data_IF_890578008106
#
_entry.id   IF_890578008106
#
_cell.length_a   1.000
_cell.length_b   1.000
_cell.length_c   1.000
_cell.angle_alpha   90.00
_cell.angle_beta   90.00
_cell.angle_gamma   90.00
#
_symmetry.space_group_name_H-M   'P 1'
#
loop_
_entity.id
_entity.type
_entity.pdbx_description
1 polymer ?
#
# COMPACT_ATOMS: atom_id res chain seq x y z
N UNK A 1 -29.53 46.56 16.77
CA UNK A 1 -30.74 46.56 15.74
C UNK A 1 -30.41 46.00 14.32
N UNK A 2 -30.74 44.82 14.33
CA UNK A 2 -31.44 43.99 13.75
C UNK A 2 -32.05 44.48 12.29
N UNK A 3 -31.19 43.56 11.83
CA UNK A 3 -32.65 42.16 11.07
C UNK A 3 -33.13 42.48 9.92
N UNK A 4 -32.87 41.18 8.74
CA UNK A 4 -33.95 40.72 8.07
C UNK A 4 -33.08 40.05 7.27
N UNK A 5 -32.89 38.54 7.54
CA UNK A 5 -32.96 37.38 6.51
C UNK A 5 -34.28 36.52 6.56
N UNK A 6 -35.09 36.46 5.07
CA UNK A 6 -36.49 35.98 5.30
C UNK A 6 -35.80 34.20 5.10
N UNK A 7 -36.41 33.83 5.70
CA UNK A 7 -36.25 31.98 5.66
C UNK A 7 -37.87 31.78 5.54
N UNK A 8 -38.11 31.15 4.23
CA UNK A 8 -39.68 31.04 4.56
C UNK A 8 -39.51 29.40 4.49
N UNK A 9 -40.45 29.01 5.69
CA UNK A 9 -41.19 27.84 6.26
C UNK A 9 -42.41 27.56 5.59
N UNK A 10 -42.46 26.16 4.58
CA UNK A 10 -43.26 25.39 4.10
C UNK A 10 -44.22 24.54 5.29
N UNK A 11 -44.90 24.85 6.09
CA UNK A 11 -45.97 23.91 6.84
C UNK A 11 -46.16 22.72 6.15
N UNK A 12 -46.18 21.38 6.40
CA UNK A 12 -46.56 19.86 6.27
C UNK A 12 -47.86 20.22 6.92
N UNK A 13 -48.94 19.92 6.53
CA UNK A 13 -50.53 19.77 7.02
C UNK A 13 -50.37 18.16 7.59
N UNK A 14 -50.10 17.74 8.58
CA UNK A 14 -50.84 16.26 8.94
C UNK A 14 -52.18 15.94 8.89
N UNK A 15 -52.64 14.77 8.01
CA UNK A 15 -53.90 14.72 7.43
C UNK A 15 -53.76 13.64 8.92
N UNK A 16 -54.73 13.53 10.14
CA UNK A 16 -55.04 11.53 10.58
C UNK A 16 -55.80 11.81 10.12
N UNK A 17 -55.99 10.68 9.95
CA UNK A 17 -57.04 9.27 9.58
C UNK A 17 -56.94 8.52 11.22
N UNK A 18 -58.15 8.96 11.46
CA UNK A 18 -58.17 7.61 13.01
C UNK A 18 -59.63 7.06 12.74
N UNK A 19 -59.45 5.74 12.68
CA UNK A 19 -60.40 4.43 12.57
C UNK A 19 -61.76 4.93 13.46
N UNK A 20 -62.79 4.07 12.96
CA UNK A 20 -63.86 4.08 13.70
C UNK A 20 -63.98 2.78 14.66
N UNK A 21 -64.62 3.05 15.80
CA UNK A 21 -65.58 2.57 16.38
C UNK A 21 -66.56 2.88 17.30
N UNK A 22 -67.56 2.15 17.35
CA UNK A 22 -69.02 2.25 17.55
C UNK A 22 -69.75 2.56 18.81
N UNK A 23 -70.91 3.02 18.82
CA UNK A 23 -72.00 2.77 19.39
C UNK A 23 -73.41 3.75 19.79
N UNK A 24 -74.33 2.89 19.31
CA UNK A 24 -75.80 3.39 19.43
C UNK A 24 -76.32 4.86 19.71
N UNK A 25 -77.21 4.92 18.91
CA UNK A 25 -79.28 4.70 19.29
C UNK A 25 -79.93 5.80 18.89
N UNK A 26 -81.00 5.35 18.27
CA UNK A 26 -82.11 5.92 17.93
C UNK A 26 -81.93 6.97 16.36
N UNK A 27 -83.24 7.47 15.45
CA UNK A 27 -84.71 6.73 15.29
C UNK A 27 -84.90 7.64 13.77
N UNK A 28 -84.86 6.67 13.35
CA UNK A 28 -86.86 6.86 12.28
C UNK A 28 -86.23 6.70 11.00
N UNK A 29 -87.05 5.44 10.27
CA UNK A 29 -87.91 5.03 9.28
C UNK A 29 -87.77 6.27 8.06
N UNK A 30 -87.29 5.72 6.84
CA UNK A 30 -88.53 6.10 5.85
C UNK A 30 -87.55 4.81 4.66
N UNK A 31 -88.26 3.69 4.41
CA UNK A 31 -88.03 2.57 3.05
C UNK A 31 -88.58 3.67 1.52
N UNK A 32 -87.22 3.33 1.29
CA UNK A 32 -87.10 2.84 -0.29
C UNK A 32 -86.58 1.92 -1.11
N UNK A 33 -87.06 0.59 -1.53
CA UNK A 33 -86.36 -0.18 -1.76
C UNK A 33 -86.50 -0.26 -3.51
N UNK A 34 -85.18 -0.75 -3.85
CA UNK A 34 -84.64 -1.59 -5.38
C UNK A 34 -84.50 -0.52 -6.45
N UNK A 35 -83.63 0.44 -6.68
CA UNK A 35 -83.43 0.42 -8.29
C UNK A 35 -81.46 0.17 -8.23
N UNK A 36 -80.77 -0.72 -9.52
CA UNK A 36 -79.52 -0.61 -9.83
C UNK A 36 -78.66 -1.60 -8.89
N UNK A 37 -79.04 -3.00 -9.30
CA UNK A 37 -78.20 -4.49 -9.00
C UNK A 37 -77.50 -4.44 -10.66
N UNK A 38 -77.51 -3.47 -11.37
CA UNK A 38 -76.99 -3.78 -12.55
C UNK A 38 -76.11 -2.50 -13.18
N UNK A 39 -75.47 -1.78 -12.12
CA UNK A 39 -74.73 -0.96 -12.95
C UNK A 39 -73.02 -1.12 -12.82
N UNK A 40 -72.71 -2.54 -12.35
CA UNK A 40 -71.36 -3.03 -11.71
C UNK A 40 -70.60 -3.82 -12.37
N UNK A 41 -71.31 -3.81 -13.83
CA UNK A 41 -70.32 -4.16 -14.93
C UNK A 41 -70.40 -3.60 -15.80
N UNK A 42 -70.13 -2.88 -16.41
CA UNK A 42 -69.80 -1.95 -17.70
C UNK A 42 -68.69 -2.37 -17.47
N UNK A 43 -68.35 -2.35 -19.23
CA UNK A 43 -67.06 -2.28 -19.57
C UNK A 43 -65.99 -1.30 -18.99
N UNK A 44 -66.58 0.10 -19.18
CA UNK A 44 -66.16 1.21 -18.49
C UNK A 44 -65.48 1.21 -16.70
N UNK A 45 -66.74 0.50 -16.29
CA UNK A 45 -65.70 0.18 -14.86
C UNK A 45 -64.91 -0.83 -14.94
N UNK A 46 -64.79 -2.10 -15.17
CA UNK A 46 -63.65 -2.99 -14.96
C UNK A 46 -62.47 -2.63 -15.83
N UNK A 47 -62.48 -1.64 -16.89
CA UNK A 47 -61.11 -0.85 -17.40
C UNK A 47 -61.00 0.06 -16.18
N UNK A 48 -61.40 0.92 -15.87
CA UNK A 48 -61.03 2.00 -14.17
C UNK A 48 -60.16 1.12 -13.13
N UNK A 49 -60.71 0.25 -13.08
CA UNK A 49 -60.26 -0.93 -12.02
C UNK A 49 -58.99 -1.20 -12.20
N UNK A 50 -58.80 -1.84 -13.16
CA UNK A 50 -57.53 -2.45 -14.09
C UNK A 50 -56.17 -1.27 -14.30
N UNK A 51 -56.77 -0.05 -14.64
CA UNK A 51 -56.31 0.79 -14.54
C UNK A 51 -55.68 1.32 -13.22
N UNK A 52 -56.43 1.30 -12.73
CA UNK A 52 -56.10 1.74 -10.95
C UNK A 52 -55.54 1.14 -10.30
N UNK A 53 -55.65 -0.66 -10.78
CA UNK A 53 -54.26 -1.25 -10.18
C UNK A 53 -53.26 -1.38 -10.63
N UNK A 54 -53.20 -1.01 -12.11
CA UNK A 54 -51.66 -0.72 -12.61
C UNK A 54 -51.20 0.24 -12.02
N UNK A 55 -51.78 1.59 -12.01
CA UNK A 55 -51.37 3.02 -11.96
C UNK A 55 -50.83 2.51 -10.29
N UNK A 56 -51.42 2.03 -9.44
CA UNK A 56 -51.46 1.92 -7.86
C UNK A 56 -50.04 0.63 -7.82
N UNK A 57 -49.58 -0.32 -8.79
CA UNK A 57 -48.70 -1.33 -9.11
C UNK A 57 -47.24 -0.14 -9.65
N UNK A 58 -47.69 0.50 -10.72
CA UNK A 58 -46.65 1.22 -11.16
C UNK A 58 -45.95 2.32 -10.04
N UNK A 59 -46.68 2.53 -9.32
CA UNK A 59 -46.65 3.71 -8.55
C UNK A 59 -45.82 3.21 -6.87
N UNK A 60 -46.29 1.65 -6.51
CA UNK A 60 -45.78 1.17 -5.71
C UNK A 60 -44.19 0.88 -6.26
N UNK A 61 -44.36 0.42 -7.33
CA UNK A 61 -42.57 -0.31 -7.81
C UNK A 61 -41.88 1.08 -8.29
N UNK A 62 -42.34 2.24 -8.62
CA UNK A 62 -41.95 3.44 -8.41
C UNK A 62 -41.13 4.16 -7.27
N UNK A 63 -42.34 4.24 -5.84
CA UNK A 63 -41.82 4.29 -4.68
C UNK A 63 -40.44 3.16 -4.33
N UNK A 64 -40.81 2.12 -4.31
CA UNK A 64 -39.92 0.85 -4.05
C UNK A 64 -38.46 1.27 -4.80
N UNK A 65 -38.57 1.40 -5.73
CA UNK A 65 -36.98 1.29 -6.45
C UNK A 65 -36.46 2.64 -5.83
N UNK A 66 -37.42 4.05 -5.51
CA UNK A 66 -37.12 5.41 -5.30
C UNK A 66 -36.25 4.73 -3.69
N UNK A 67 -36.72 4.31 -2.83
CA UNK A 67 -36.41 3.51 -1.45
C UNK A 67 -35.27 3.12 -1.61
N UNK A 68 -35.29 1.86 -2.17
CA UNK A 68 -33.92 1.41 -2.77
C UNK A 68 -33.19 2.15 -2.86
N UNK A 69 -33.07 3.06 -4.21
CA UNK A 69 -32.05 3.89 -4.49
C UNK A 69 -31.47 5.41 -3.41
N UNK A 70 -32.12 5.43 -2.13
CA UNK A 70 -32.40 6.10 -1.43
C UNK A 70 -31.41 5.46 -0.28
N UNK A 71 -31.82 4.04 -0.12
CA UNK A 71 -31.07 3.29 1.31
C UNK A 71 -29.46 3.25 0.45
N UNK A 72 -29.17 2.98 -0.98
CA UNK A 72 -28.20 2.66 -1.42
C UNK A 72 -27.27 3.89 -1.05
N UNK A 73 -27.82 5.26 -1.69
CA UNK A 73 -27.12 6.44 -1.65
C UNK A 73 -26.44 6.85 -0.14
N UNK A 74 -27.70 6.15 0.94
CA UNK A 74 -27.07 6.63 2.26
C UNK A 74 -25.84 5.89 2.62
N UNK A 75 -26.04 4.05 2.06
CA UNK A 75 -24.95 3.51 2.57
C UNK A 75 -23.95 3.75 1.66
N UNK A 76 -23.57 4.36 1.00
CA UNK A 76 -22.46 5.22 0.33
C UNK A 76 -22.00 5.98 0.48
N UNK A 77 -23.24 7.19 1.15
CA UNK A 77 -22.60 8.12 2.20
C UNK A 77 -22.23 7.25 3.55
N UNK A 78 -22.77 7.14 4.17
CA UNK A 78 -22.35 5.96 5.05
C UNK A 78 -20.89 5.39 5.15
N UNK A 79 -21.05 4.52 4.43
CA UNK A 79 -18.99 3.87 3.74
C UNK A 79 -18.39 4.78 3.76
N UNK A 80 -18.45 5.95 2.81
CA UNK A 80 -17.54 7.21 2.99
C UNK A 80 -16.74 8.01 4.01
N UNK A 81 -18.45 8.36 4.67
CA UNK A 81 -17.91 8.79 5.88
C UNK A 81 -17.01 7.92 6.78
N UNK A 82 -17.02 6.52 7.06
CA UNK A 82 -16.37 5.73 7.67
C UNK A 82 -14.96 5.82 6.81
N UNK A 83 -14.47 5.92 5.19
CA UNK A 83 -13.40 5.37 4.81
C UNK A 83 -12.76 6.78 5.29
N UNK A 84 -13.30 7.76 5.24
CA UNK A 84 -12.41 9.07 5.43
C UNK A 84 -11.88 9.13 7.03
N UNK A 85 -12.95 8.46 8.09
CA UNK A 85 -12.79 8.32 9.72
C UNK A 85 -11.37 7.40 9.29
N UNK A 86 -11.54 6.60 8.67
CA UNK A 86 -9.92 5.51 8.62
C UNK A 86 -9.02 6.25 8.25
N UNK A 87 -8.98 6.64 7.03
CA UNK A 87 -8.23 7.19 6.26
C UNK A 87 -7.33 8.31 7.59
N UNK A 88 -7.90 9.51 7.68
CA UNK A 88 -7.99 10.18 8.95
C UNK A 88 -6.97 9.47 10.22
N UNK A 89 -7.18 8.51 10.27
CA UNK A 89 -6.15 7.82 11.66
C UNK A 89 -5.30 6.81 10.71
N UNK A 90 -5.07 6.83 9.29
CA UNK A 90 -3.69 6.53 9.01
C UNK A 90 -2.38 6.81 9.55
N UNK A 91 -2.85 8.02 10.37
CA UNK A 91 -1.60 8.17 11.46
C UNK A 91 -1.27 7.84 12.67
N UNK A 92 -1.95 6.39 12.84
CA UNK A 92 -1.69 6.12 13.82
C UNK A 92 -3.02 6.93 15.08
N UNK A 93 -2.89 5.69 16.65
CA UNK A 93 -2.23 4.41 16.48
C UNK A 93 -3.13 2.72 15.80
N UNK A 94 -3.24 2.88 14.71
CA UNK A 94 -3.87 1.93 14.06
C UNK A 94 -3.06 0.35 14.02
N UNK A 95 -3.06 -0.81 14.55
CA UNK A 95 -2.43 -1.81 14.56
C UNK A 95 -1.77 -2.22 13.17
N UNK A 96 -0.04 -2.33 13.25
CA UNK A 96 -0.31 -3.13 11.73
C UNK A 96 -0.84 -4.02 11.21
N UNK A 97 -1.63 -4.72 11.99
CA UNK A 97 -2.38 -6.22 11.85
C UNK A 97 -3.59 -6.10 11.93
N UNK A 98 -4.21 -5.03 12.05
CA UNK A 98 -5.71 -4.55 11.92
C UNK A 98 -6.13 -4.69 10.31
N UNK A 99 -7.44 -5.58 10.17
CA UNK A 99 -7.90 -6.39 8.97
C UNK A 99 -7.92 -5.16 8.36
N UNK A 100 -8.72 -4.12 8.96
CA UNK A 100 -9.32 -2.39 7.78
C UNK A 100 -8.01 -2.17 7.32
N UNK A 101 -6.74 -2.19 8.04
CA UNK A 101 -5.46 -1.27 7.57
C UNK A 101 -4.99 -2.59 6.32
N UNK A 102 -4.72 -4.20 6.43
CA UNK A 102 -4.38 -5.02 5.75
C UNK A 102 -5.74 -4.70 4.23
N UNK A 103 -6.60 -4.43 4.56
CA UNK A 103 -7.40 -4.31 3.55
C UNK A 103 -7.13 -2.87 2.45
N UNK A 104 -6.88 -1.91 3.78
CA UNK A 104 -6.60 -0.79 2.91
C UNK A 104 -5.38 -1.03 1.88
N UNK A 105 -4.23 -1.43 2.39
CA UNK A 105 -2.74 -1.81 1.79
C UNK A 105 -3.16 -2.56 0.39
N UNK A 106 -4.00 -3.82 0.50
CA UNK A 106 -4.31 -4.14 -0.41
C UNK A 106 -4.82 -3.74 -1.60
N UNK A 107 -5.90 -2.90 -1.29
CA UNK A 107 -7.49 -2.19 -2.51
C UNK A 107 -6.17 -1.05 -3.02
N UNK A 108 -5.59 -0.32 -2.17
CA UNK A 108 -5.39 1.04 -2.51
C UNK A 108 -3.66 1.32 -2.93
N UNK A 109 -2.82 0.59 -2.34
CA UNK A 109 -1.12 0.70 -1.98
C UNK A 109 -1.14 -0.49 -3.16
N UNK A 110 -1.18 -1.93 -2.84
CA UNK A 110 -0.68 -2.66 -3.82
C UNK A 110 -1.10 -3.05 -5.43
N UNK A 111 -0.27 -3.71 -6.15
CA UNK A 111 -0.28 -3.54 -7.34
C UNK A 111 -0.05 -4.79 -7.68
N UNK A 112 -0.78 -5.57 -8.40
CA UNK A 112 -0.57 -6.89 -8.69
C UNK A 112 0.92 -7.34 -9.75
N UNK A 113 1.26 -8.42 -9.26
CA UNK A 113 2.72 -8.86 -10.88
C UNK A 113 2.33 -8.40 -11.67
N UNK A 114 3.19 -8.73 -12.81
CA UNK A 114 2.21 -8.33 -14.06
C UNK A 114 2.35 -10.02 -15.03
N UNK A 115 1.50 -10.10 -15.84
CA UNK A 115 1.29 -10.93 -16.55
C UNK A 115 1.68 -11.03 -17.91
N UNK A 116 2.46 -9.69 -18.27
CA UNK A 116 3.00 -9.24 -19.57
C UNK A 116 4.25 -10.01 -19.23
N UNK A 117 5.17 -9.43 -20.95
CA UNK A 117 6.68 -9.93 -20.53
C UNK A 117 7.36 -9.11 -20.10
N UNK A 118 8.33 -9.35 -19.33
CA UNK A 118 9.51 -8.70 -19.20
C UNK A 118 9.78 -7.35 -20.15
N UNK A 119 9.89 -6.05 -19.30
CA UNK A 119 9.76 -4.86 -19.96
C UNK A 119 11.74 -4.49 -19.54
N UNK A 120 12.09 -4.91 -19.84
CA UNK A 120 14.12 -4.35 -18.93
C UNK A 120 14.71 -3.89 -20.34
N UNK A 121 15.57 -3.59 -19.58
CA UNK A 121 16.49 -2.29 -20.47
C UNK A 121 17.36 -2.96 -21.27
N UNK A 122 17.42 -2.87 -22.48
CA UNK A 122 18.16 -3.83 -23.80
C UNK A 122 20.15 -3.27 -23.18
N UNK A 123 20.59 -4.67 -23.53
CA UNK A 123 22.37 -4.12 -23.79
C UNK A 123 22.36 -3.39 -24.90
N UNK A 124 22.57 -2.35 -24.77
CA UNK A 124 23.00 -1.58 -26.09
C UNK A 124 23.46 -0.60 -26.12
N UNK A 125 24.24 0.38 -26.76
CA UNK A 125 25.57 1.49 -26.97
C UNK A 125 24.44 2.17 -25.79
N UNK A 126 23.32 2.81 -26.51
CA UNK A 126 22.40 4.00 -26.13
C UNK A 126 22.46 3.83 -24.46
N UNK A 127 21.98 2.35 -23.98
CA UNK A 127 21.68 2.30 -22.67
C UNK A 127 23.15 1.90 -21.51
N UNK A 128 24.87 2.19 -22.30
CA UNK A 128 26.00 1.43 -21.52
C UNK A 128 25.84 2.45 -20.44
N UNK A 129 25.67 3.24 -19.98
CA UNK A 129 25.75 4.33 -18.79
C UNK A 129 24.62 3.68 -17.70
N UNK A 130 23.09 3.61 -18.18
CA UNK A 130 22.74 2.81 -17.09
C UNK A 130 23.36 1.86 -16.82
N UNK A 131 23.76 0.98 -17.74
CA UNK A 131 24.19 -0.69 -16.96
C UNK A 131 25.82 -0.90 -16.73
N UNK A 132 26.45 0.50 -16.84
CA UNK A 132 27.54 0.46 -15.99
C UNK A 132 27.50 0.76 -14.71
N UNK A 133 26.91 2.17 -14.57
CA UNK A 133 26.28 2.52 -12.82
C UNK A 133 25.46 1.75 -12.23
N UNK A 134 24.66 1.09 -12.93
CA UNK A 134 23.81 -0.20 -12.13
C UNK A 134 24.54 -1.25 -11.70
N UNK A 135 25.93 -1.02 -11.77
CA UNK A 135 26.75 -2.38 -11.39
C UNK A 135 27.75 -1.95 -9.98
N UNK A 136 27.55 -0.72 -10.38
CA UNK A 136 28.82 0.23 -8.89
C UNK A 136 27.64 0.55 -7.74
N UNK A 137 27.99 1.16 -6.93
CA UNK A 137 27.71 1.43 -5.57
C UNK A 137 27.51 0.59 -4.44
N UNK A 138 28.24 -0.63 -4.28
CA UNK A 138 28.47 -1.82 -3.40
C UNK A 138 27.61 -2.99 -4.23
N UNK A 139 26.57 -2.98 -5.37
CA UNK A 139 25.56 -3.70 -5.37
C UNK A 139 26.53 -5.19 -6.10
N UNK A 140 27.49 -5.50 -6.36
CA UNK A 140 28.06 -6.50 -6.54
C UNK A 140 28.65 -7.20 -5.20
N UNK A 141 29.07 -6.32 -4.25
CA UNK A 141 28.88 -6.87 -2.87
C UNK A 141 28.06 -7.84 -2.50
N UNK A 142 26.98 -7.02 -2.42
CA UNK A 142 25.60 -8.12 -2.81
C UNK A 142 25.21 -9.30 -3.34
N UNK A 143 25.65 -8.82 -4.31
CA UNK A 143 25.18 -9.71 -5.28
C UNK A 143 26.18 -11.45 -5.42
N UNK A 144 27.13 -10.91 -5.26
CA UNK A 144 28.21 -11.89 -4.68
C UNK A 144 27.37 -13.10 -3.22
N UNK A 145 26.90 -12.39 -2.49
CA UNK A 145 26.27 -13.06 -1.02
C UNK A 145 25.22 -13.37 -1.65
N UNK A 146 24.22 -12.76 -2.15
CA UNK A 146 23.18 -13.40 -2.47
C UNK A 146 22.55 -14.65 -3.88
N UNK A 147 23.80 -14.71 -4.20
CA UNK A 147 24.24 -16.23 -5.21
C UNK A 147 24.80 -16.98 -4.39
N UNK A 148 25.51 -16.52 -3.43
CA UNK A 148 26.47 -17.74 -3.18
C UNK A 148 25.09 -18.14 -2.33
N UNK A 149 24.66 -17.75 -1.20
CA UNK A 149 23.03 -17.75 -0.79
C UNK A 149 22.36 -18.77 -1.08
N UNK A 150 21.99 -18.21 -2.39
CA UNK A 150 20.52 -18.85 -3.17
C UNK A 150 20.47 -19.50 -4.10
N UNK A 151 21.81 -19.51 -4.91
CA UNK A 151 21.92 -20.08 -6.34
C UNK A 151 21.17 -21.58 -6.05
N UNK A 152 20.97 -22.19 -5.73
CA UNK A 152 20.66 -23.48 -5.63
C UNK A 152 18.88 -23.15 -4.66
N UNK A 153 18.46 -22.68 -5.00
CA UNK A 153 17.12 -22.31 -3.87
C UNK A 153 16.19 -21.42 -4.93
N UNK A 154 14.74 -21.82 -5.58
CA UNK A 154 13.82 -21.89 -6.14
C UNK A 154 12.74 -21.62 -5.74
N UNK A 155 11.44 -20.70 -6.11
CA UNK A 155 10.75 -20.12 -5.41
C UNK A 155 10.74 -19.89 -4.18
N UNK A 156 11.77 -18.97 -3.50
CA UNK A 156 11.55 -17.99 -2.45
C UNK A 156 10.77 -16.85 -2.63
N UNK A 157 10.42 -15.81 -1.70
CA UNK A 157 10.16 -15.36 -1.62
C UNK A 157 10.96 -13.74 -1.15
N UNK A 158 10.70 -12.82 -1.76
CA UNK A 158 11.86 -11.35 -1.56
C UNK A 158 10.99 -10.14 -0.62
N UNK A 159 11.29 -9.20 -0.25
CA UNK A 159 11.14 -7.89 0.28
C UNK A 159 12.04 -7.04 -0.08
N UNK A 160 11.84 -6.36 -1.00
CA UNK A 160 12.73 -4.96 -1.50
C UNK A 160 12.22 -3.52 -1.03
N UNK A 161 13.05 -2.75 -0.28
CA UNK A 161 12.56 -1.44 0.39
C UNK A 161 13.61 -0.67 -0.73
N UNK A 162 13.23 0.38 -1.22
CA UNK A 162 14.38 0.97 -2.05
C UNK A 162 14.12 0.76 -3.81
N UNK A 163 12.85 0.29 -3.87
CA UNK A 163 13.42 -0.83 -5.46
C UNK A 163 13.57 -0.01 -6.40
N UNK A 164 13.95 1.66 -7.00
CA UNK A 164 13.75 2.36 -7.82
C UNK A 164 13.16 2.44 -8.99
N UNK A 165 13.81 2.04 -10.19
CA UNK A 165 13.15 1.45 -11.43
C UNK A 165 12.59 0.32 -11.72
N UNK A 166 13.02 -0.70 -10.32
CA UNK A 166 12.76 -2.66 -10.73
C UNK A 166 13.76 -2.95 -11.46
N UNK A 167 14.88 -2.54 -12.08
CA UNK A 167 16.13 -3.31 -12.09
C UNK A 167 17.24 -2.37 -12.32
N UNK A 168 17.23 -0.77 -11.98
CA UNK A 168 18.35 -0.36 -11.71
C UNK A 168 18.81 -0.43 -10.13
N UNK A 169 20.17 -1.44 -9.80
CA UNK A 169 20.67 -1.94 -8.41
C UNK A 169 20.13 -2.97 -7.88
N UNK A 170 18.37 -3.05 -8.68
CA UNK A 170 17.93 -4.21 -7.71
C UNK A 170 18.80 -5.71 -7.06
N UNK A 171 18.38 -6.02 -6.23
CA UNK A 171 18.75 -6.57 -5.44
C UNK A 171 17.93 -8.15 -5.74
N UNK A 172 16.97 -8.23 -6.50
CA UNK A 172 15.70 -8.93 -6.38
C UNK A 172 15.52 -9.75 -7.77
N UNK A 173 16.23 -8.78 -8.22
CA UNK A 173 15.84 -8.99 -10.11
C UNK A 173 16.05 -10.19 -10.71
N UNK A 174 17.17 -11.09 -10.39
CA UNK A 174 17.80 -11.83 -10.42
C UNK A 174 17.19 -13.28 -9.63
N UNK A 175 16.81 -12.88 -8.23
CA UNK A 175 16.14 -14.03 -7.91
C UNK A 175 14.81 -14.23 -8.63
N UNK A 176 13.84 -12.86 -9.06
CA UNK A 176 13.00 -13.08 -9.33
C UNK A 176 12.78 -14.16 -11.19
N UNK A 177 13.92 -13.61 -11.82
CA UNK A 177 14.02 -13.74 -13.15
C UNK A 177 14.56 -15.44 -13.19
N UNK A 178 15.46 -15.93 -12.92
CA UNK A 178 16.10 -16.76 -13.11
C UNK A 178 15.98 -17.93 -11.97
N UNK A 179 15.25 -18.15 -10.83
CA UNK A 179 14.83 -18.74 -9.58
C UNK A 179 13.65 -18.99 -9.09
N UNK A 180 12.37 -18.30 -10.74
CA UNK A 180 11.16 -18.09 -9.89
C UNK A 180 10.85 -17.76 -8.72
N UNK A 181 11.63 -16.89 -7.88
CA UNK A 181 11.28 -16.06 -6.31
C UNK A 181 10.32 -14.96 -7.25
N UNK A 182 9.23 -15.33 -5.86
CA UNK A 182 8.03 -14.24 -5.57
C UNK A 182 8.70 -13.10 -4.67
N UNK A 183 7.92 -12.19 -4.84
CA UNK A 183 8.03 -11.25 -3.69
C UNK A 183 7.19 -9.68 -3.72
N UNK A 184 7.39 -8.65 -3.51
CA UNK A 184 7.35 -7.47 -3.35
C UNK A 184 8.16 -6.03 -3.30
N UNK A 185 8.29 -5.13 -4.30
CA UNK A 185 9.26 -4.23 -4.33
C UNK A 185 8.26 -3.10 -4.13
N UNK A 186 8.91 -2.02 -2.80
CA UNK A 186 8.26 -0.73 -2.28
C UNK A 186 9.56 0.41 -2.94
N UNK A 187 9.04 1.67 -3.55
CA UNK A 187 9.53 2.51 -3.96
C UNK A 187 8.45 3.75 -3.87
N UNK A 188 9.21 4.75 -2.48
CA UNK A 188 7.94 5.63 -2.49
C UNK A 188 7.82 6.64 -3.20
N UNK A 189 8.94 6.94 -4.02
CA UNK A 189 9.50 7.92 -5.23
C UNK A 189 8.55 7.86 -6.61
N UNK A 190 7.50 8.40 -6.54
CA UNK A 190 6.29 8.20 -7.80
C UNK A 190 6.75 8.10 -8.97
N UNK A 191 7.83 9.07 -9.45
CA UNK A 191 8.60 8.76 -10.48
C UNK A 191 8.73 7.88 -10.87
N UNK A 192 9.98 7.05 -9.61
CA UNK A 192 10.59 5.72 -10.05
C UNK A 192 9.40 4.56 -9.86
N UNK A 193 8.64 4.55 -9.17
CA UNK A 193 7.78 3.77 -9.09
C UNK A 193 7.16 3.53 -10.66
N UNK A 194 6.59 4.86 -11.28
CA UNK A 194 5.82 4.60 -12.18
C UNK A 194 6.90 3.82 -13.32
N UNK A 195 7.92 4.04 -13.39
CA UNK A 195 9.59 2.94 -14.13
C UNK A 195 9.22 1.75 -13.77
N UNK A 196 9.21 1.34 -12.47
CA UNK A 196 8.91 0.04 -11.63
C UNK A 196 8.36 -0.20 -12.10
N UNK A 197 6.63 -0.05 -12.36
CA UNK A 197 5.52 -0.36 -13.43
C UNK A 197 5.74 -0.67 -14.52
N UNK A 198 6.82 -0.08 -15.47
CA UNK A 198 7.00 0.05 -16.98
C UNK A 198 7.79 -1.58 -16.78
N UNK A 199 8.38 -1.82 -16.27
CA UNK A 199 9.25 -3.09 -16.13
C UNK A 199 8.88 -4.24 -16.41
N UNK A 200 7.44 -4.25 -15.38
CA UNK A 200 6.75 -5.55 -15.66
C UNK A 200 7.27 -6.41 -14.91
N UNK A 201 7.87 -6.32 -13.47
CA UNK A 201 7.97 -7.42 -12.88
C UNK A 201 7.14 -8.19 -12.47
N UNK A 202 7.46 -9.27 -11.85
CA UNK A 202 6.51 -10.44 -11.76
C UNK A 202 6.64 -9.99 -10.05
N UNK A 203 6.85 -9.59 -8.99
CA UNK A 203 6.28 -8.98 -7.97
C UNK A 203 5.10 -8.32 -7.52
N UNK A 204 4.59 -8.38 -6.38
CA UNK A 204 3.82 -7.25 -5.75
C UNK A 204 4.61 -5.85 -6.10
N UNK A 205 3.89 -4.59 -6.13
CA UNK A 205 4.46 -3.19 -6.13
C UNK A 205 3.81 -2.84 -5.24
N UNK A 206 4.25 -1.70 -4.43
CA UNK A 206 3.83 -0.59 -3.55
C UNK A 206 4.49 0.82 -4.01
N UNK A 207 3.57 1.68 -4.14
CA UNK A 207 3.95 3.35 -3.66
C UNK A 207 3.99 3.67 -2.60
N UNK A 208 4.74 3.60 -1.67
CA UNK A 208 5.03 3.52 -0.50
C UNK A 208 5.89 3.72 0.50
N UNK A 209 6.06 4.19 1.47
CA UNK A 209 7.12 4.46 2.39
C UNK A 209 7.50 2.90 3.44
N UNK A 210 8.10 2.90 4.22
CA UNK A 210 8.05 1.86 5.36
C UNK A 210 8.29 2.47 6.46
N UNK A 211 7.32 1.85 7.88
CA UNK A 211 6.86 2.95 8.58
C UNK A 211 8.04 2.03 9.75
N UNK A 212 8.38 3.01 10.96
CA UNK A 212 9.19 2.85 11.40
C UNK A 212 8.69 2.44 12.83
N UNK A 213 7.50 2.83 12.67
CA UNK A 213 6.51 2.84 14.14
C UNK A 213 5.87 1.57 13.57
N UNK A 214 5.39 0.92 14.75
CA UNK A 214 4.31 -0.69 14.78
C UNK A 214 2.82 -0.02 14.06
N UNK A 215 2.73 1.32 13.32
CA UNK A 215 1.45 1.87 12.59
C UNK A 215 1.44 2.61 11.40
N UNK A 216 0.51 2.88 10.85
CA UNK A 216 0.87 3.16 9.71
C UNK A 216 1.03 5.05 9.70
N UNK A 217 2.01 5.21 9.36
CA UNK A 217 2.27 7.01 9.41
C UNK A 217 2.41 7.95 7.65
N UNK A 218 2.04 9.25 7.65
CA UNK A 218 2.73 9.62 6.40
C UNK A 218 4.30 10.34 7.03
N UNK A 219 4.94 10.12 6.04
CA UNK A 219 5.99 10.88 5.76
C UNK A 219 6.28 11.72 4.12
N UNK A 220 7.15 13.00 4.89
CA UNK A 220 7.42 13.88 3.94
C UNK A 220 8.77 13.41 3.48
N UNK A 221 8.79 12.80 2.20
CA UNK A 221 10.07 12.34 1.43
C UNK A 221 10.83 13.27 0.59
N UNK A 222 12.26 13.47 0.42
CA UNK A 222 13.10 14.38 -0.31
C UNK A 222 13.87 13.18 -0.99
N UNK A 223 13.80 13.75 -2.97
CA UNK A 223 14.04 12.97 -4.04
C UNK A 223 15.13 14.21 -4.40
N UNK A 224 16.20 13.88 -5.44
CA UNK A 224 16.86 14.30 -6.31
C UNK A 224 16.65 14.34 -7.40
N UNK A 225 16.71 15.47 -7.99
CA UNK A 225 16.19 15.38 -9.69
C UNK A 225 17.92 15.50 -10.12
N UNK A 226 17.66 14.97 -11.60
CA UNK A 226 18.96 15.61 -11.90
C UNK A 226 19.05 16.64 -12.77
N UNK A 227 19.94 17.63 -12.46
CA UNK A 227 19.96 19.06 -13.24
C UNK A 227 21.06 18.72 -14.47
N UNK A 228 21.86 18.65 -14.53
CA UNK A 228 23.02 18.37 -15.70
C UNK A 228 22.89 17.49 -16.54
N UNK A 229 22.27 17.41 -17.77
CA UNK A 229 22.19 16.47 -18.40
C UNK A 229 23.68 15.36 -19.14
N UNK A 230 24.77 15.99 -18.43
CA UNK A 230 26.15 14.99 -18.66
C UNK A 230 26.58 14.44 -17.77
N UNK A 231 26.09 14.50 -16.60
CA UNK A 231 26.36 13.82 -15.04
C UNK A 231 25.61 12.94 -14.48
N UNK A 232 26.33 11.62 -14.72
CA UNK A 232 25.70 10.53 -14.09
C UNK A 232 24.18 10.26 -14.63
N UNK A 233 23.68 8.69 -14.56
CA UNK A 233 22.19 8.68 -15.05
C UNK A 233 21.29 9.35 -13.83
N UNK A 234 19.99 9.14 -13.83
CA UNK A 234 18.82 9.61 -13.29
C UNK A 234 18.67 9.25 -12.02
N UNK A 235 18.89 7.65 -12.20
CA UNK A 235 18.78 6.79 -10.65
C UNK A 235 19.53 7.04 -9.82
N UNK A 236 21.20 7.74 -10.39
CA UNK A 236 21.62 7.63 -9.27
C UNK A 236 21.69 8.73 -8.13
N UNK A 237 20.48 9.55 -8.82
CA UNK A 237 20.27 11.10 -7.84
C UNK A 237 18.53 10.53 -7.16
N UNK A 238 17.70 10.20 -7.64
CA UNK A 238 16.53 9.03 -7.27
C UNK A 238 17.02 8.31 -6.06
N UNK A 239 18.08 7.49 -6.48
CA UNK A 239 18.19 6.76 -5.68
C UNK A 239 18.72 7.17 -3.82
N UNK A 240 18.29 8.77 -3.77
CA UNK A 240 18.95 9.42 -2.50
C UNK A 240 17.20 10.08 -2.41
N UNK A 241 16.55 9.24 -2.34
CA UNK A 241 15.12 9.63 -1.91
C UNK A 241 15.09 9.19 -0.57
N UNK A 242 14.46 9.83 0.40
CA UNK A 242 15.10 9.58 2.13
C UNK A 242 13.71 10.60 2.90
N UNK A 243 13.60 10.57 3.90
CA UNK A 243 12.36 11.44 4.99
C UNK A 243 12.84 12.48 5.26
N UNK A 244 12.41 13.74 4.93
CA UNK A 244 13.24 14.76 5.04
C UNK A 244 13.32 15.19 6.67
N UNK A 245 14.36 15.22 7.18
CA UNK A 245 15.42 15.20 8.66
C UNK A 245 15.97 13.92 8.81
N UNK A 246 15.89 13.22 8.21
CA UNK A 246 17.29 11.77 8.28
C UNK A 246 18.74 12.74 8.03
N UNK A 247 19.56 11.59 8.54
CA UNK A 247 21.21 12.03 8.51
C UNK A 247 21.77 12.36 6.57
N UNK A 248 21.19 11.71 6.03
CA UNK A 248 21.11 12.15 4.21
C UNK A 248 20.64 13.58 3.99
N UNK A 249 19.41 13.90 4.93
CA UNK A 249 18.95 15.29 4.38
C UNK A 249 19.96 16.53 5.38
N UNK A 250 21.33 16.36 6.61
CA UNK A 250 21.48 17.20 7.10
C UNK A 250 22.78 17.27 6.25
N UNK A 251 23.25 16.57 5.10
CA UNK A 251 25.01 16.83 4.96
C UNK A 251 24.82 16.40 3.82
N UNK A 252 24.14 17.07 2.66
CA UNK A 252 24.16 16.39 1.17
C UNK A 252 25.36 16.96 0.75
N UNK A 253 26.28 15.67 -0.12
CA UNK A 253 27.79 15.82 -0.47
C UNK A 253 27.68 16.98 -1.48
N UNK A 254 28.52 17.68 -1.73
CA UNK A 254 28.76 19.02 -1.97
C UNK A 254 28.48 18.53 -3.66
N UNK A 255 28.71 17.63 -4.55
CA UNK A 255 28.81 16.98 -5.51
C UNK A 255 27.13 16.90 -5.68
N UNK A 256 26.44 16.46 -5.06
CA UNK A 256 24.53 16.71 -4.98
C UNK A 256 23.90 17.85 -5.03
N UNK A 257 24.74 18.98 -4.66
CA UNK A 257 23.68 20.61 -4.64
C UNK A 257 24.28 20.87 -5.73
N UNK A 258 25.57 20.59 -6.19
CA UNK A 258 26.14 20.84 -7.54
C UNK A 258 25.49 20.91 -8.84
N UNK A 259 24.92 18.86 -8.95
CA UNK A 259 24.46 18.50 -9.79
C UNK A 259 22.61 18.35 -9.90
N UNK A 260 22.14 18.33 -8.71
CA UNK A 260 20.69 18.18 -8.43
C UNK A 260 19.84 19.16 -8.06
N UNK A 261 18.74 18.64 -8.35
CA UNK A 261 17.68 19.70 -7.60
C UNK A 261 16.33 18.83 -6.59
N UNK A 262 16.25 19.27 -5.31
CA UNK A 262 15.23 18.71 -4.11
C UNK A 262 13.80 19.06 -4.66
N UNK A 263 13.51 17.44 -4.48
CA UNK A 263 11.61 17.76 -5.08
C UNK A 263 11.41 16.76 -3.59
N UNK A 264 9.86 17.60 -3.32
CA UNK A 264 9.45 16.98 -2.42
C UNK A 264 8.23 16.23 -2.54
N UNK A 265 7.64 15.54 -1.72
CA UNK A 265 6.41 14.44 -1.81
C UNK A 265 6.03 13.94 -0.83
N UNK A 266 4.77 13.72 -0.34
CA UNK A 266 4.06 12.96 0.79
C UNK A 266 4.25 12.12 0.86
N UNK A 267 4.46 10.78 1.44
CA UNK A 267 4.16 9.44 0.82
C UNK A 267 3.52 8.65 2.44
N UNK A 268 2.45 7.48 1.68
CA UNK A 268 2.06 6.84 2.69
C UNK A 268 2.93 5.84 3.34
N UNK A 269 3.13 5.33 4.63
CA UNK A 269 4.07 4.78 4.91
C UNK A 269 3.27 3.41 5.98
N UNK A 270 3.87 2.20 5.22
CA UNK A 270 3.57 1.14 6.24
C UNK A 270 3.82 0.68 6.75
N UNK A 271 4.04 -0.12 8.35
CA UNK A 271 5.22 -1.39 8.63
C UNK A 271 5.34 -2.03 7.95
N UNK A 272 6.10 -3.47 8.06
CA UNK A 272 6.50 -4.68 7.47
C UNK A 272 5.62 -5.66 7.51
N UNK A 273 5.10 -5.37 8.65
CA UNK A 273 4.04 -6.55 9.20
C UNK A 273 3.05 -6.58 8.46
N UNK A 274 2.55 -4.88 7.87
CA UNK A 274 1.60 -4.99 7.59
C UNK A 274 1.05 -5.71 6.11
N UNK A 275 2.00 -5.54 5.64
CA UNK A 275 2.68 -5.96 3.75
C UNK A 275 2.73 -7.80 4.18
N UNK A 276 3.30 -7.88 5.13
CA UNK A 276 3.48 -9.71 5.15
C UNK A 276 2.28 -10.19 5.60
N UNK A 277 1.25 -9.55 6.68
CA UNK A 277 -0.03 -10.24 6.77
C UNK A 277 -0.96 -9.99 5.56
N UNK A 278 -1.16 -8.67 4.63
CA UNK A 278 -1.59 -8.53 3.56
C UNK A 278 -1.01 -9.21 2.37
N UNK A 279 0.17 -10.04 2.23
CA UNK A 279 0.23 -10.89 1.34
C UNK A 279 0.56 -12.43 1.79
N UNK A 280 0.17 -12.79 2.99
CA UNK A 280 0.14 -14.04 3.67
C UNK A 280 1.30 -14.88 3.80
N UNK A 281 1.92 -14.26 4.17
CA UNK A 281 3.29 -14.20 3.92
C UNK A 281 3.78 -14.62 5.33
N UNK A 282 4.28 -15.52 5.97
CA UNK A 282 5.03 -16.00 7.44
C UNK A 282 7.00 -16.18 7.15
N UNK A 283 7.28 -16.52 6.05
CA UNK A 283 8.19 -16.87 5.85
C UNK A 283 9.08 -15.91 4.42
N UNK A 284 10.18 -15.12 4.65
CA UNK A 284 10.79 -14.12 3.72
C UNK A 284 12.22 -15.03 3.84
N UNK A 285 12.29 -15.07 2.69
CA UNK A 285 13.70 -15.51 2.27
C UNK A 285 14.67 -14.50 2.05
N UNK A 286 14.74 -13.44 1.94
CA UNK A 286 15.34 -12.12 1.13
C UNK A 286 14.71 -11.40 1.65
N UNK A 287 14.99 -9.93 3.11
CA UNK A 287 14.59 -8.78 3.42
C UNK A 287 16.04 -7.75 3.25
N UNK A 288 15.38 -6.76 1.68
CA UNK A 288 16.77 -5.95 1.60
C UNK A 288 15.98 -4.72 1.79
N UNK A 289 16.83 -4.06 2.74
CA UNK A 289 16.34 -2.31 3.12
C UNK A 289 17.10 -1.47 2.46
N UNK A 290 16.57 -0.96 1.75
CA UNK A 290 17.47 0.57 1.45
C UNK A 290 16.62 1.82 1.50
N UNK A 291 16.43 2.34 2.79
CA UNK A 291 15.41 3.24 2.90
C UNK A 291 16.05 4.37 3.37
N UNK A 292 17.20 4.57 3.24
CA UNK A 292 18.43 5.92 3.63
C UNK A 292 18.10 6.34 4.69
N UNK A 293 17.98 5.40 5.93
CA UNK A 293 18.92 5.91 7.26
C UNK A 293 17.28 5.15 8.10
N UNK A 294 16.33 4.71 7.87
CA UNK A 294 15.56 3.94 9.24
C UNK A 294 14.85 2.79 8.82
N UNK A 295 16.14 1.69 8.90
CA UNK A 295 16.36 0.73 8.55
C UNK A 295 16.25 -0.89 10.01
N UNK A 296 16.90 0.34 10.99
CA UNK A 296 16.85 -0.53 12.44
C UNK A 296 15.30 -0.55 13.13
N UNK A 297 14.59 0.88 12.94
CA UNK A 297 13.70 1.11 13.61
C UNK A 297 12.73 0.10 13.11
N UNK A 298 12.64 0.33 11.34
CA UNK A 298 11.63 -0.93 10.53
C UNK A 298 11.73 -2.47 10.98
N UNK A 299 13.39 -3.15 11.65
CA UNK A 299 13.82 -3.85 12.31
C UNK A 299 13.03 -4.22 13.04
N UNK A 300 13.05 -3.19 13.84
CA UNK A 300 12.24 -3.49 15.35
C UNK A 300 10.91 -3.81 15.20
N UNK A 301 10.08 -3.49 14.58
CA UNK A 301 8.71 -3.30 14.36
C UNK A 301 8.54 -4.73 13.90
N UNK A 302 9.46 -5.72 13.24
CA UNK A 302 9.19 -7.07 12.79
C UNK A 302 9.45 -8.13 14.58
N UNK A 303 9.89 -7.34 15.23
CA UNK A 303 10.30 -7.76 16.71
C UNK A 303 9.16 -8.49 17.84
N UNK A 304 7.86 -8.17 17.30
CA UNK A 304 6.55 -8.23 17.76
C UNK A 304 5.47 -9.40 17.06
N UNK A 305 5.86 -9.72 15.78
CA UNK A 305 5.81 -10.33 15.15
C UNK A 305 5.94 -12.20 15.17
N UNK A 306 5.33 -12.95 14.41
CA UNK A 306 5.95 -14.42 14.26
C UNK A 306 6.44 -14.95 12.85
N UNK A 307 7.08 -13.66 12.15
CA UNK A 307 7.50 -13.60 11.09
C UNK A 307 8.66 -14.06 10.78
N UNK A 308 9.54 -14.68 10.19
CA UNK A 308 10.82 -15.25 10.01
C UNK A 308 11.53 -14.31 8.66
N UNK A 309 12.14 -14.08 9.00
CA UNK A 309 13.26 -13.36 7.86
C UNK A 309 14.88 -13.82 7.91
N UNK A 310 15.03 -14.57 6.77
CA UNK A 310 16.36 -15.65 6.89
C UNK A 310 17.64 -14.97 6.55
N UNK A 311 17.58 -13.98 5.39
CA UNK A 311 18.48 -12.79 4.95
C UNK A 311 17.75 -11.37 5.29
N UNK A 312 19.04 -11.05 5.73
CA UNK A 312 18.83 -9.03 5.60
C UNK A 312 19.57 -8.95 5.14
N UNK A 313 19.44 -7.76 3.96
CA UNK A 313 20.32 -6.98 3.31
C UNK A 313 20.16 -5.79 3.62
N UNK A 314 21.38 -5.11 4.22
CA UNK A 314 20.98 -3.90 5.10
C UNK A 314 21.29 -2.36 4.51
N UNK A 315 21.20 -1.42 4.24
CA UNK A 315 21.92 0.00 4.10
C UNK A 315 21.76 0.55 5.44
N UNK A 316 23.04 0.40 6.36
CA UNK A 316 22.88 1.48 7.48
C UNK A 316 24.12 2.07 7.52
N UNK A 317 23.77 3.48 7.51
CA UNK A 317 24.60 4.62 8.06
C UNK A 317 24.15 5.16 9.52
N UNK A 318 25.44 5.03 10.09
CA UNK A 318 25.57 5.77 11.81
C UNK A 318 26.13 6.88 11.28
N UNK A 319 26.92 7.57 10.28
CA UNK A 319 27.35 8.47 10.31
C UNK A 319 28.10 8.46 8.90
N UNK A 320 27.47 9.60 8.23
CA UNK A 320 28.01 9.84 6.51
C UNK A 320 29.37 9.85 6.55
N UNK A 321 30.85 10.34 7.62
CA UNK A 321 32.11 10.67 7.13
C UNK A 321 32.73 9.18 7.71
N UNK A 322 31.76 8.35 8.57
CA UNK A 322 32.80 6.98 9.39
C UNK A 322 31.74 5.86 8.05
N UNK A 323 32.36 5.31 7.68
CA UNK A 323 32.06 3.77 7.42
C UNK A 323 32.64 2.71 7.60
N UNK A 324 33.26 3.04 8.65
CA UNK A 324 33.12 1.59 9.83
C UNK A 324 32.33 0.72 10.54
N UNK A 325 32.53 -0.46 10.49
CA UNK A 325 31.42 -1.26 11.40
C UNK A 325 30.50 -0.45 12.69
N UNK A 326 29.56 -0.34 12.26
CA UNK A 326 28.40 0.07 13.71
C UNK A 326 28.47 -1.48 14.66
N UNK A 327 29.18 -1.47 15.20
CA UNK A 327 29.62 -2.15 16.18
C UNK A 327 27.95 -2.54 16.93
N UNK A 328 27.66 -1.43 17.74
CA UNK A 328 26.39 -1.43 18.02
C UNK A 328 24.95 -1.76 17.29
N UNK A 329 24.89 -1.48 16.31
CA UNK A 329 24.16 -1.91 15.37
C UNK A 329 23.92 -3.60 15.00
N UNK A 330 25.67 -4.12 14.96
CA UNK A 330 25.39 -5.38 14.70
C UNK A 330 25.23 -6.35 16.08
N UNK A 331 26.03 -5.40 17.03
CA UNK A 331 25.46 -6.11 18.38
C UNK A 331 23.54 -6.17 19.16
N UNK A 332 23.08 -5.31 18.18
CA UNK A 332 21.54 -5.22 18.82
C UNK A 332 20.72 -6.44 18.04
N UNK A 333 21.27 -6.83 16.17
CA UNK A 333 21.03 -7.72 15.61
C UNK A 333 21.69 -9.34 16.07
N UNK A 334 22.10 -9.31 17.04
CA UNK A 334 22.87 -10.41 17.61
C UNK A 334 22.17 -11.06 18.46
N UNK A 335 22.13 -10.06 19.37
CA UNK A 335 20.54 -9.99 20.83
C UNK A 335 19.35 -10.87 20.09
N UNK A 336 18.86 -10.55 19.24
CA UNK A 336 17.92 -11.19 18.18
C UNK A 336 18.05 -12.19 17.21
N UNK A 337 19.13 -13.15 17.58
CA UNK A 337 19.74 -14.38 16.67
C UNK A 337 20.09 -14.54 15.57
N UNK A 338 20.42 -13.03 14.56
CA UNK A 338 20.90 -12.42 13.69
C UNK A 338 22.23 -12.73 13.74
N UNK A 339 23.22 -13.50 12.59
CA UNK A 339 24.56 -13.27 12.74
C UNK A 339 25.07 -12.42 11.22
N UNK A 340 25.68 -11.66 11.39
CA UNK A 340 26.74 -10.72 10.58
C UNK A 340 27.32 -11.78 9.93
N UNK A 341 27.00 -11.95 8.65
CA UNK A 341 27.93 -12.51 7.41
C UNK A 341 29.22 -11.40 7.26
N UNK A 342 29.12 -10.41 6.76
CA UNK A 342 29.94 -9.57 6.11
C UNK A 342 29.56 -8.20 6.18
N UNK A 343 30.42 -7.01 5.47
CA UNK A 343 29.61 -5.41 5.95
C UNK A 343 30.78 -5.13 5.15
N UNK A 344 30.19 -4.06 3.80
CA UNK A 344 31.54 -3.43 2.79
C UNK A 344 31.70 -2.27 3.56
N UNK A 345 32.75 -1.57 2.78
CA UNK A 345 33.57 -0.32 3.31
C UNK A 345 32.71 0.79 2.76
N UNK A 346 31.46 0.79 2.90
CA UNK A 346 30.70 1.88 2.61
C UNK A 346 29.20 1.71 3.56
N UNK A 347 27.96 1.10 3.44
CA UNK A 347 26.57 1.38 4.61
C UNK A 347 26.49 -0.09 4.41
N UNK A 348 26.53 -1.00 3.12
CA UNK A 348 26.24 -2.47 3.35
C UNK A 348 26.12 -3.46 4.55
N UNK A 349 25.10 -4.27 4.73
CA UNK A 349 25.44 -4.96 6.18
C UNK A 349 24.41 -6.49 6.03
N UNK A 350 25.25 -7.40 6.14
CA UNK A 350 24.54 -8.93 5.41
C UNK A 350 24.21 -9.56 6.79
N UNK A 351 23.17 -9.92 6.95
CA UNK A 351 23.23 -10.88 8.22
C UNK A 351 22.07 -12.21 8.03
N UNK A 352 22.23 -13.39 8.31
CA UNK A 352 21.60 -14.55 8.39
C UNK A 352 21.04 -14.82 9.59
N UNK A 353 19.30 -15.35 9.81
CA UNK A 353 18.95 -16.01 10.72
C UNK A 353 19.81 -17.30 11.26
N UNK A 354 20.43 -16.95 12.70
CA UNK A 354 20.93 -18.33 13.11
C UNK A 354 20.49 -19.44 13.30
N UNK A 355 19.31 -19.79 13.71
CA UNK A 355 18.52 -20.90 13.59
C UNK A 355 18.34 -21.80 12.46
N UNK A 356 18.53 -20.78 11.09
CA UNK A 356 18.36 -21.57 9.71
C UNK A 356 19.62 -22.74 9.54
N UNK A 357 19.20 -23.86 9.67
CA UNK A 357 20.97 -24.58 9.54
C UNK A 357 21.60 -24.68 8.24
N UNK A 358 21.02 -24.37 6.93
CA UNK A 358 21.61 -24.72 5.99
C UNK A 358 22.34 -23.31 5.57
N UNK A 359 21.89 -22.02 6.13
CA UNK A 359 22.47 -20.92 5.80
C UNK A 359 23.60 -21.00 7.05
N UNK A 360 23.41 -21.54 8.10
CA UNK A 360 24.38 -21.44 9.57
C UNK A 360 25.53 -22.66 8.99
N UNK A 361 25.64 -23.77 8.23
CA UNK A 361 26.42 -24.13 7.36
C UNK A 361 27.18 -23.59 6.23
N UNK A 362 26.27 -22.95 5.44
CA UNK A 362 27.11 -21.93 3.88
C UNK A 362 27.71 -21.08 4.30
N UNK A 363 27.08 -20.83 5.75
CA UNK A 363 27.85 -19.56 6.06
C UNK A 363 29.42 -19.85 7.16
N UNK A 364 29.39 -20.70 7.29
CA UNK A 364 30.65 -20.99 8.25
C UNK A 364 32.37 -20.95 7.73
N UNK A 365 32.69 -19.93 8.52
CA UNK A 365 33.77 -19.29 8.41
C UNK A 365 34.84 -20.15 7.45
N UNK A 366 34.91 -21.11 8.02
CA UNK A 366 36.07 -22.22 6.90
C UNK A 366 35.93 -22.64 5.73
N UNK A 367 34.62 -22.48 5.06
CA UNK A 367 33.46 -23.09 3.78
C UNK A 367 33.77 -21.86 3.38
N UNK A 368 33.04 -20.79 3.46
CA UNK A 368 32.78 -19.11 2.34
C UNK A 368 34.29 -18.76 2.40
N UNK A 369 34.60 -18.03 1.21
CA UNK A 369 35.13 -16.82 0.95
C UNK A 369 34.65 -15.56 0.96
N UNK A 370 35.17 -14.61 1.64
CA UNK A 370 34.58 -13.31 2.18
C UNK A 370 35.08 -12.60 -0.15
N UNK A 371 34.28 -11.86 0.06
CA UNK A 371 34.27 -10.39 -1.08
C UNK A 371 35.64 -10.22 -0.58
N UNK A 372 36.31 -10.16 -2.17
CA UNK A 372 37.58 -9.81 -2.34
C UNK A 372 37.62 -8.31 -2.58
N UNK A 373 36.92 -7.44 -3.03
CA UNK A 373 36.51 -6.13 -3.68
C UNK A 373 36.65 -6.10 -5.52
#
# INVERSE_FOLDING_TARGET
LQSHNETKFIRYTFVNLHLLDTRTSSTNNVDIITASQELNNSPMMVLARICSKKVYMITTLVLGQSVILVVLLLRAKCSRLEEMKFEGGLQGPIPSEDPRLIRYLQVKFLVKPSSLPYNLTPHTKENSQYLTESRFLGWEFLHYYIKYMFQEQVNGFFFEAGALDGEYNSNTLWLEYNLNWTGILVEPNPVSFESLIWKRRKAWLSNTCISEESHPRQAVMQSNKKRKANFGNRWMFEANTHEVGNIFSKNPEELEKSFSLPSYFTSQCFPLSTYFSGLNVSVVDLLSLDTQGNEWEAIQSLLTTDIIVRVLLIEHVKNLTDKSIDKSFVDNLQKISYQLVDHDNKYNYIFFWMPDPILKDKMHPQKFKRYSG
#
